data_IF_692105969424
#
_entry.id   IF_692105969424
#
_cell.length_a   1.000
_cell.length_b   1.000
_cell.length_c   1.000
_cell.angle_alpha   90.00
_cell.angle_beta   90.00
_cell.angle_gamma   90.00
#
_symmetry.space_group_name_H-M   'P 1'
#
loop_
_entity.id
_entity.type
_entity.pdbx_description
1 polymer ?
#
# COMPACT_ATOMS: atom_id res chain seq x y z
N UNK A 1 67.61 33.24 2.36
CA UNK A 1 66.41 33.05 3.43
C UNK A 1 64.95 31.93 2.84
N UNK A 2 65.09 31.65 1.95
CA UNK A 2 64.39 30.13 1.49
C UNK A 2 64.74 29.06 1.74
N UNK A 3 65.73 28.22 2.21
CA UNK A 3 66.56 27.42 2.66
C UNK A 3 66.20 27.54 3.69
N UNK A 4 66.22 28.10 4.41
CA UNK A 4 66.21 28.27 6.32
C UNK A 4 64.96 28.02 6.64
N UNK A 5 63.75 28.76 6.39
CA UNK A 5 62.37 28.40 6.12
C UNK A 5 61.66 27.27 5.72
N UNK A 6 62.17 26.39 3.96
CA UNK A 6 61.97 25.32 4.65
C UNK A 6 62.56 24.23 5.23
N UNK A 7 63.70 23.94 5.67
CA UNK A 7 64.30 23.36 6.54
C UNK A 7 63.65 23.16 8.33
N UNK A 8 62.86 24.32 8.37
CA UNK A 8 62.41 24.95 10.00
C UNK A 8 60.62 24.15 9.34
N UNK A 9 59.87 24.47 8.97
CA UNK A 9 58.74 23.63 8.19
C UNK A 9 59.22 22.08 7.81
N UNK A 10 60.33 21.49 8.31
CA UNK A 10 60.12 20.02 7.51
C UNK A 10 60.46 19.81 9.44
N UNK A 11 61.20 20.68 9.85
CA UNK A 11 61.38 20.25 11.69
C UNK A 11 59.50 19.97 12.42
N UNK A 12 58.71 21.29 12.06
CA UNK A 12 57.59 20.80 12.30
C UNK A 12 56.48 20.15 11.80
N UNK A 13 57.26 19.38 11.04
CA UNK A 13 56.14 18.13 10.96
C UNK A 13 56.45 16.93 12.26
N UNK A 14 55.27 17.11 12.91
CA UNK A 14 55.06 16.14 14.47
C UNK A 14 54.50 15.49 13.45
N UNK A 15 55.27 14.17 13.86
CA UNK A 15 54.91 12.84 13.80
C UNK A 15 53.30 12.26 14.52
N UNK A 16 53.24 13.14 15.32
CA UNK A 16 52.23 12.54 16.25
C UNK A 16 50.72 13.28 15.54
N UNK A 17 50.94 14.31 14.20
CA UNK A 17 49.80 14.64 13.94
C UNK A 17 49.72 13.82 12.46
N UNK A 18 50.49 13.18 11.51
CA UNK A 18 50.17 12.45 10.58
C UNK A 18 49.79 11.02 11.55
N UNK A 19 50.13 9.98 12.93
CA UNK A 19 49.43 9.20 12.99
C UNK A 19 48.11 9.33 13.64
N UNK A 20 48.12 10.73 14.13
CA UNK A 20 46.28 10.83 14.45
C UNK A 20 45.79 11.26 13.40
N UNK A 21 45.51 11.70 12.37
CA UNK A 21 45.07 11.70 10.58
C UNK A 21 44.85 10.12 10.28
N UNK A 22 45.85 9.64 10.35
CA UNK A 22 45.89 8.03 10.20
C UNK A 22 44.69 7.36 10.76
N UNK A 23 45.31 7.20 12.30
CA UNK A 23 44.08 6.72 13.21
C UNK A 23 42.71 7.20 12.74
N UNK A 24 42.18 8.63 12.68
CA UNK A 24 41.19 9.47 12.33
C UNK A 24 40.13 8.62 10.87
N UNK A 25 41.50 8.73 9.99
CA UNK A 25 41.03 8.21 8.51
C UNK A 25 40.48 6.42 8.35
N UNK A 26 41.06 5.69 9.53
CA UNK A 26 41.07 3.83 9.78
C UNK A 26 39.68 4.29 10.75
N UNK A 27 39.57 4.73 11.66
CA UNK A 27 37.93 4.85 11.90
C UNK A 27 37.07 5.47 11.23
N UNK A 28 37.17 6.33 10.55
CA UNK A 28 35.87 6.86 9.72
C UNK A 28 35.68 5.89 8.55
N UNK A 29 36.43 5.63 7.78
CA UNK A 29 36.68 3.88 6.84
C UNK A 29 35.69 2.28 7.67
N UNK A 30 35.62 2.58 8.86
CA UNK A 30 35.41 1.38 9.76
C UNK A 30 34.09 1.60 9.80
N UNK A 31 33.63 2.95 10.23
CA UNK A 31 32.21 3.12 10.34
C UNK A 31 31.37 3.46 9.34
N UNK A 32 31.89 3.27 7.93
CA UNK A 32 31.24 3.47 6.93
C UNK A 32 31.11 2.32 6.55
N UNK A 33 31.82 1.10 6.41
CA UNK A 33 31.86 0.08 6.35
C UNK A 33 30.67 -0.97 7.11
N UNK A 34 30.81 -0.54 9.04
CA UNK A 34 29.86 -1.39 9.25
C UNK A 34 28.29 -0.20 9.14
N UNK A 35 28.40 1.25 8.66
CA UNK A 35 26.71 1.55 8.35
C UNK A 35 26.59 0.69 7.05
N UNK A 36 27.23 0.38 6.18
CA UNK A 36 26.58 -0.48 4.84
C UNK A 36 26.24 -2.16 5.46
N UNK A 37 27.08 -2.96 5.86
CA UNK A 37 27.09 -3.73 5.90
C UNK A 37 25.59 -4.17 7.00
N UNK A 38 25.54 -3.31 8.38
CA UNK A 38 24.10 -3.23 8.84
C UNK A 38 22.42 -3.13 7.56
N UNK A 39 22.79 -2.08 6.95
CA UNK A 39 22.11 -1.65 5.95
C UNK A 39 21.22 -2.97 5.46
N UNK A 40 22.83 -3.55 4.51
CA UNK A 40 22.48 -4.94 3.68
C UNK A 40 21.94 -6.07 4.81
N UNK A 41 21.86 -5.92 6.23
CA UNK A 41 21.20 -6.91 7.14
C UNK A 41 19.97 -6.72 7.26
N UNK A 42 19.76 -4.76 7.15
CA UNK A 42 18.49 -4.71 7.62
C UNK A 42 17.30 -5.03 6.26
N UNK A 43 17.97 -4.50 4.99
CA UNK A 43 17.70 -4.95 3.59
C UNK A 43 16.98 -6.39 3.51
N UNK A 44 18.07 -7.57 3.83
CA UNK A 44 17.82 -8.78 3.99
C UNK A 44 16.73 -8.83 4.69
N UNK A 45 16.69 -8.55 6.14
CA UNK A 45 15.86 -8.87 6.83
C UNK A 45 14.32 -8.14 6.42
N UNK A 46 14.38 -7.18 5.79
CA UNK A 46 13.00 -6.61 5.07
C UNK A 46 12.68 -8.00 4.01
N UNK A 47 13.47 -7.95 3.19
CA UNK A 47 13.22 -8.84 2.19
C UNK A 47 12.28 -10.15 2.77
N UNK A 48 13.65 -10.58 3.62
CA UNK A 48 13.06 -12.48 4.47
C UNK A 48 11.27 -11.92 5.13
N UNK A 49 11.01 -10.88 5.56
CA UNK A 49 10.01 -10.86 6.09
C UNK A 49 8.88 -10.33 5.27
N UNK A 50 9.07 -9.56 3.94
CA UNK A 50 8.29 -9.94 2.92
C UNK A 50 8.10 -10.89 2.14
N UNK A 51 9.21 -11.46 1.92
CA UNK A 51 8.73 -13.28 1.34
C UNK A 51 7.68 -14.12 2.55
N UNK A 52 8.05 -13.72 3.54
CA UNK A 52 7.56 -14.86 4.89
C UNK A 52 5.71 -14.66 4.74
N UNK A 53 5.74 -13.19 4.87
CA UNK A 53 4.28 -12.36 4.91
C UNK A 53 3.80 -12.66 3.74
N UNK A 54 4.72 -13.20 2.26
CA UNK A 54 3.80 -13.51 0.91
C UNK A 54 3.67 -15.11 1.01
N UNK A 55 4.37 -16.20 1.42
CA UNK A 55 4.33 -17.41 1.62
C UNK A 55 3.36 -17.67 2.91
N UNK A 56 2.72 -16.63 4.31
CA UNK A 56 1.58 -16.61 4.90
C UNK A 56 0.21 -16.42 4.47
N UNK A 57 0.55 -15.73 3.10
CA UNK A 57 -1.02 -15.32 2.62
C UNK A 57 -0.90 -16.19 1.85
N UNK A 58 -0.14 -17.19 0.48
CA UNK A 58 0.24 -17.94 -0.24
C UNK A 58 -0.32 -19.17 0.50
N UNK A 59 -0.12 -19.25 1.54
CA UNK A 59 -1.23 -20.95 2.79
C UNK A 59 -2.28 -20.44 2.65
N UNK A 60 -2.85 -19.20 2.99
CA UNK A 60 -4.21 -18.79 3.07
C UNK A 60 -5.11 -19.17 1.75
N UNK A 61 -4.38 -18.87 0.70
CA UNK A 61 -4.73 -18.98 -0.43
C UNK A 61 -5.25 -20.58 -1.01
N UNK A 62 -4.04 -21.05 -0.74
CA UNK A 62 -4.24 -22.68 -0.73
C UNK A 62 -5.31 -23.49 0.11
N UNK A 63 -5.61 -22.63 1.02
CA UNK A 63 -6.88 -23.39 2.15
C UNK A 63 -8.21 -22.83 1.60
N UNK A 64 -8.52 -21.64 0.43
CA UNK A 64 -9.59 -21.30 -0.29
C UNK A 64 -9.49 -21.63 -1.95
N UNK A 65 -8.53 -22.57 -1.85
CA UNK A 65 -7.97 -23.12 -3.87
C UNK A 65 -8.39 -24.68 -3.60
N UNK A 66 -8.41 -25.41 -2.00
CA UNK A 66 -8.68 -26.54 -1.90
C UNK A 66 -10.08 -26.79 -2.93
N UNK A 67 -9.41 -27.50 -4.03
CA UNK A 67 -11.02 -27.75 -4.51
C UNK A 67 -11.28 -29.24 -4.15
N UNK A 68 -12.54 -29.61 -3.66
CA UNK A 68 -12.93 -31.13 -3.21
C UNK A 68 -12.25 -31.97 -4.17
N UNK A 69 -11.80 -33.02 -3.74
CA UNK A 69 -10.49 -34.29 -4.27
C UNK A 69 -11.55 -35.05 -4.99
N UNK A 70 -12.94 -34.68 -4.89
CA UNK A 70 -13.99 -35.87 -5.76
C UNK A 70 -13.46 -35.04 -7.13
N UNK A 71 -13.66 -33.91 -7.88
CA UNK A 71 -13.23 -33.09 -8.94
C UNK A 71 -11.83 -33.23 -9.65
N UNK A 72 -10.84 -33.67 -8.76
CA UNK A 72 -9.41 -34.73 -9.21
C UNK A 72 -9.49 -35.60 -9.86
N UNK A 73 -10.38 -36.67 -9.92
CA UNK A 73 -10.70 -37.84 -10.46
C UNK A 73 -11.44 -37.99 -11.80
N UNK A 74 -12.01 -36.80 -11.67
CA UNK A 74 -12.48 -36.99 -13.52
C UNK A 74 -11.67 -35.89 -14.24
N UNK A 75 -10.85 -36.96 -14.94
CA UNK A 75 -10.15 -36.55 -15.02
C UNK A 75 -10.63 -36.41 -17.25
N UNK A 76 -10.84 -35.34 -17.20
CA UNK A 76 -11.12 -34.87 -19.01
C UNK A 76 -10.41 -33.44 -18.80
N UNK A 77 -9.50 -33.55 -19.89
CA UNK A 77 -8.81 -33.03 -21.25
C UNK A 77 -8.35 -31.62 -20.47
N UNK A 78 -7.20 -31.07 -20.90
CA UNK A 78 -6.76 -29.49 -20.76
C UNK A 78 -6.90 -29.48 -21.76
N UNK A 79 -8.24 -28.94 -21.99
CA UNK A 79 -8.45 -27.99 -23.63
C UNK A 79 -9.63 -27.37 -23.21
N UNK A 80 -9.34 -26.26 -22.34
CA UNK A 80 -11.07 -25.34 -22.08
C UNK A 80 -10.43 -24.13 -21.34
N UNK A 81 -9.47 -23.00 -21.54
CA UNK A 81 -8.76 -22.05 -20.90
C UNK A 81 -9.83 -20.96 -21.24
N UNK A 82 -10.74 -21.16 -21.84
CA UNK A 82 -11.70 -19.94 -21.60
C UNK A 82 -12.69 -20.18 -21.41
N UNK A 83 -13.11 -20.67 -20.04
CA UNK A 83 -14.90 -21.19 -19.10
C UNK A 83 -14.73 -19.53 -18.72
N UNK A 84 -16.20 -18.98 -19.44
CA UNK A 84 -16.27 -17.56 -19.37
C UNK A 84 -16.30 -17.06 -18.03
N UNK A 85 -16.06 -15.93 -17.43
CA UNK A 85 -15.90 -15.35 -16.36
C UNK A 85 -17.56 -16.36 -14.96
N UNK A 86 -18.53 -16.12 -15.83
CA UNK A 86 -19.80 -16.87 -15.26
C UNK A 86 -20.11 -18.44 -15.19
N UNK A 87 -18.80 -18.83 -15.70
CA UNK A 87 -19.09 -20.32 -15.51
C UNK A 87 -18.04 -20.79 -13.95
N UNK A 88 -17.23 -19.56 -13.69
CA UNK A 88 -16.15 -19.66 -12.51
C UNK A 88 -17.10 -19.26 -11.52
N UNK A 89 -18.17 -18.57 -11.52
CA UNK A 89 -19.06 -17.98 -10.44
C UNK A 89 -19.89 -19.41 -10.11
N UNK A 90 -20.43 -20.27 -10.92
CA UNK A 90 -20.94 -21.02 -10.51
C UNK A 90 -20.79 -22.05 -10.06
N UNK A 91 -19.05 -22.30 -10.36
CA UNK A 91 -18.51 -23.62 -9.25
C UNK A 91 -18.03 -23.18 -7.63
N UNK A 92 -18.00 -21.76 -7.82
CA UNK A 92 -17.60 -21.52 -6.57
C UNK A 92 -18.56 -20.97 -5.57
N UNK A 93 -19.31 -22.36 -4.52
CA UNK A 93 -20.00 -22.34 -3.39
C UNK A 93 -19.11 -22.01 -2.49
N UNK A 94 -18.71 -20.56 -2.61
CA UNK A 94 -18.06 -19.99 -1.01
C UNK A 94 -19.38 -19.58 -0.10
N UNK A 95 -18.90 -20.56 1.11
CA UNK A 95 -19.81 -20.46 2.51
C UNK A 95 -20.08 -19.07 3.15
N UNK A 96 -21.25 -18.92 3.82
CA UNK A 96 -21.37 -17.87 4.09
C UNK A 96 -20.02 -17.29 5.06
N UNK A 97 -20.41 -18.41 5.82
CA UNK A 97 -18.56 -17.90 6.82
C UNK A 97 -17.37 -17.20 5.89
N UNK A 98 -16.98 -17.96 5.17
CA UNK A 98 -16.09 -17.20 4.00
C UNK A 98 -15.95 -16.24 3.81
N UNK A 99 -17.50 -15.96 3.03
CA UNK A 99 -17.87 -14.29 2.60
C UNK A 99 -17.73 -13.56 3.44
N UNK A 100 -18.02 -13.96 5.43
CA UNK A 100 -18.22 -12.67 6.43
C UNK A 100 -16.67 -12.79 6.33
N UNK A 101 -15.81 -13.70 6.99
CA UNK A 101 -14.31 -13.71 7.02
C UNK A 101 -13.24 -12.96 5.83
N UNK A 102 -13.56 -13.03 4.59
CA UNK A 102 -13.17 -12.25 3.33
C UNK A 102 -13.68 -10.83 3.74
N UNK A 103 -14.55 -10.80 4.38
CA UNK A 103 -15.53 -9.22 4.26
C UNK A 103 -14.71 -8.71 5.45
N UNK A 104 -14.40 -9.23 6.34
CA UNK A 104 -13.50 -8.20 7.51
C UNK A 104 -12.09 -8.35 7.35
N UNK A 105 -11.67 -9.43 6.20
CA UNK A 105 -9.68 -9.10 5.59
C UNK A 105 -10.19 -7.56 5.37
N UNK A 106 -10.95 -7.70 3.98
CA UNK A 106 -11.06 -6.57 3.21
C UNK A 106 -11.28 -5.44 4.15
N UNK A 107 -12.06 -5.13 5.06
CA UNK A 107 -12.60 -4.20 5.82
C UNK A 107 -11.20 -3.31 6.73
N UNK A 108 -10.50 -4.70 7.29
CA UNK A 108 -8.87 -4.57 8.03
C UNK A 108 -7.54 -3.88 6.83
N UNK A 109 -8.08 -4.84 5.90
CA UNK A 109 -6.78 -3.64 4.62
C UNK A 109 -7.12 -2.41 4.60
N UNK A 110 -8.69 -1.93 4.12
CA UNK A 110 -9.18 -0.75 3.54
C UNK A 110 -9.18 0.43 4.52
N UNK A 111 -8.59 -0.05 6.40
CA UNK A 111 -8.58 0.54 7.18
C UNK A 111 -7.00 1.02 7.46
N UNK A 112 -6.20 -0.17 7.21
CA UNK A 112 -4.82 -0.60 8.25
C UNK A 112 -4.19 0.37 6.84
N UNK A 113 -4.13 -0.33 5.19
CA UNK A 113 -3.51 -0.15 4.37
C UNK A 113 -3.73 1.06 3.43
N UNK A 114 -5.04 1.25 3.50
CA UNK A 114 -5.59 2.42 2.87
C UNK A 114 -5.48 2.21 1.28
N UNK A 115 -5.67 1.20 0.17
CA UNK A 115 -5.36 0.91 -0.60
C UNK A 115 -6.33 1.98 -1.27
N UNK A 116 -7.10 2.16 -1.19
CA UNK A 116 -7.83 3.69 -1.80
C UNK A 116 -7.25 5.12 -2.75
N UNK A 117 -6.77 5.29 -1.94
CA UNK A 117 -5.23 6.09 -2.05
C UNK A 117 -5.09 6.49 -3.38
N UNK A 118 -4.91 4.92 -3.64
CA UNK A 118 -4.16 4.95 -5.25
C UNK A 118 -4.92 5.09 -6.40
N UNK A 119 -5.35 6.31 -6.93
CA UNK A 119 -6.31 6.69 -8.22
C UNK A 119 -6.13 5.19 -8.79
N UNK A 120 -5.64 4.44 -9.12
CA UNK A 120 -5.21 3.27 -10.28
C UNK A 120 -5.70 2.41 -9.40
N UNK A 121 -6.28 1.92 -8.67
CA UNK A 121 -6.76 1.05 -7.77
C UNK A 121 -7.29 -0.35 -8.18
N UNK A 122 -7.09 -1.17 -9.21
CA UNK A 122 -7.96 -2.00 -9.56
C UNK A 122 -8.47 -3.35 -8.69
N UNK A 123 -9.70 -4.12 -8.99
CA UNK A 123 -10.56 -5.19 -8.25
C UNK A 123 -8.89 -6.00 -8.11
N UNK A 124 -8.20 -6.50 -9.12
CA UNK A 124 -7.22 -7.30 -9.38
C UNK A 124 -5.44 -6.92 -8.25
N UNK A 125 -5.36 -5.61 -7.98
CA UNK A 125 -4.55 -5.70 -7.05
C UNK A 125 -4.96 -5.14 -5.74
N UNK A 126 -6.28 -5.34 -5.47
CA UNK A 126 -7.01 -5.34 -4.30
C UNK A 126 -6.98 -7.11 -3.86
N UNK A 127 -7.27 -7.98 -4.84
CA UNK A 127 -7.31 -9.21 -4.55
C UNK A 127 -6.35 -9.63 -4.26
N UNK A 128 -5.34 -9.40 -5.27
CA UNK A 128 -3.97 -9.80 -4.56
C UNK A 128 -3.85 -9.04 -3.44
N UNK A 129 -3.67 -7.75 -2.74
CA UNK A 129 -3.19 -7.18 -1.47
C UNK A 129 -3.86 -8.40 -0.26
N UNK A 130 -5.15 -8.81 -0.95
CA UNK A 130 -6.20 -9.51 0.42
C UNK A 130 -5.46 -11.24 0.23
N UNK A 131 -4.90 -11.36 -0.81
CA UNK A 131 -4.50 -12.44 -1.26
C UNK A 131 -5.22 -13.81 -1.60
N UNK A 132 -6.21 -13.66 -2.47
CA UNK A 132 -7.20 -14.17 -3.25
C UNK A 132 -7.33 -14.17 -4.56
N UNK A 133 -7.73 -14.73 -5.57
CA UNK A 133 -8.01 -14.46 -6.55
C UNK A 133 -9.06 -13.27 -7.20
N UNK A 134 -9.19 -12.65 -8.23
CA UNK A 134 -9.74 -11.58 -8.33
C UNK A 134 -10.73 -11.85 -8.63
N UNK A 135 -11.29 -13.24 -9.31
CA UNK A 135 -12.85 -13.59 -8.87
C UNK A 135 -13.77 -13.70 -7.81
N UNK A 136 -13.16 -14.19 -6.94
CA UNK A 136 -13.46 -14.39 -5.28
C UNK A 136 -14.01 -12.88 -5.31
N UNK A 137 -13.03 -11.66 -5.24
CA UNK A 137 -13.63 -10.78 -4.43
C UNK A 137 -14.48 -9.96 -5.95
N UNK A 138 -14.49 -10.23 -6.81
CA UNK A 138 -15.86 -9.90 -7.91
C UNK A 138 -16.80 -10.75 -7.36
N UNK A 139 -17.25 -12.27 -6.86
CA UNK A 139 -18.32 -12.54 -6.63
C UNK A 139 -18.88 -12.38 -4.62
N UNK A 140 -17.59 -11.93 -3.90
CA UNK A 140 -17.97 -11.05 -3.15
C UNK A 140 -18.93 -9.97 -3.47
N UNK A 141 -18.56 -8.98 -4.16
CA UNK A 141 -19.00 -8.01 -4.03
C UNK A 141 -20.27 -7.61 -4.66
N UNK A 142 -20.14 -9.07 -5.57
CA UNK A 142 -21.44 -9.18 -6.54
C UNK A 142 -23.13 -9.68 -5.76
N UNK A 143 -22.08 -10.40 -5.31
CA UNK A 143 -23.33 -11.80 -4.81
C UNK A 143 -23.19 -11.61 -3.24
N UNK A 144 -22.93 -11.34 -2.70
CA UNK A 144 -22.54 -11.35 -1.39
C UNK A 144 -22.75 -9.71 -0.67
N UNK A 145 -21.88 -8.60 -0.86
CA UNK A 145 -22.36 -7.44 -0.78
C UNK A 145 -23.14 -6.34 -0.91
N UNK A 146 -23.70 -7.53 -2.64
CA UNK A 146 -24.13 -6.57 -3.46
C UNK A 146 -24.15 -5.12 -3.52
N UNK A 147 -23.06 -4.90 -4.10
CA UNK A 147 -22.55 -3.62 -4.71
C UNK A 147 -21.53 -3.53 -5.43
N UNK A 148 -21.29 -2.44 -6.29
CA UNK A 148 -20.44 -2.14 -7.10
C UNK A 148 -19.25 -2.44 -6.32
N UNK A 149 -17.95 -2.56 -6.98
CA UNK A 149 -16.70 -2.45 -6.51
C UNK A 149 -15.99 -1.11 -6.20
N UNK A 150 -16.03 -0.26 -7.20
CA UNK A 150 -16.05 1.39 -7.36
C UNK A 150 -16.78 2.59 -6.61
N UNK A 151 -17.76 2.08 -6.21
CA UNK A 151 -19.12 2.67 -5.32
C UNK A 151 -17.83 2.16 -3.43
N UNK A 152 -18.08 1.20 -3.51
CA UNK A 152 -17.11 0.58 -2.49
C UNK A 152 -16.05 1.51 -2.16
N UNK A 153 -15.17 1.52 -2.73
CA UNK A 153 -13.56 2.45 -2.85
C UNK A 153 -14.09 3.62 -2.93
N UNK A 154 -14.76 4.12 -3.59
CA UNK A 154 -15.37 5.40 -3.46
C UNK A 154 -15.90 6.20 -2.26
N UNK A 155 -16.79 5.06 -1.51
CA UNK A 155 -16.87 5.07 0.03
C UNK A 155 -15.63 5.48 0.70
N UNK A 156 -14.57 4.62 0.92
CA UNK A 156 -13.73 5.22 1.40
C UNK A 156 -12.76 6.19 1.66
N UNK A 157 -12.91 6.88 -0.01
CA UNK A 157 -12.39 7.80 0.10
C UNK A 157 -12.81 9.40 -0.03
N UNK A 158 -14.15 9.60 0.14
CA UNK A 158 -15.15 10.31 0.63
C UNK A 158 -14.96 10.95 1.65
N UNK A 159 -15.16 9.32 2.76
CA UNK A 159 -15.20 9.29 3.81
C UNK A 159 -13.21 9.82 4.88
N UNK A 160 -11.96 9.43 3.71
CA UNK A 160 -10.94 10.17 4.15
C UNK A 160 -10.98 11.42 3.80
N UNK A 161 -11.86 12.11 2.25
CA UNK A 161 -12.15 13.35 2.37
C UNK A 161 -12.29 14.23 3.84
N UNK A 162 -13.76 13.55 4.02
CA UNK A 162 -14.20 14.22 5.52
C UNK A 162 -13.36 13.97 6.54
N UNK A 163 -12.56 13.17 6.54
CA UNK A 163 -11.83 13.14 7.69
C UNK A 163 -10.38 14.14 7.77
N UNK A 164 -10.16 14.31 6.44
CA UNK A 164 -8.90 15.02 6.17
C UNK A 164 -9.70 16.67 6.37
N UNK A 165 -10.73 17.26 6.17
CA UNK A 165 -11.36 18.36 5.90
C UNK A 165 -11.95 18.73 7.57
N UNK A 166 -12.08 17.70 7.99
CA UNK A 166 -12.61 17.53 9.93
C UNK A 166 -11.05 18.03 10.95
N UNK A 167 -10.11 17.72 9.98
CA UNK A 167 -8.50 18.09 10.95
C UNK A 167 -8.15 19.35 10.24
N UNK A 168 -8.93 19.99 9.85
CA UNK A 168 -8.95 21.55 9.12
C UNK A 168 -7.83 21.63 8.20
N UNK A 169 -7.75 20.18 7.34
CA UNK A 169 -6.68 20.50 6.11
C UNK A 169 -6.86 21.09 4.93
N UNK A 170 -8.23 21.72 4.89
CA UNK A 170 -8.71 22.43 3.69
C UNK A 170 -8.08 23.63 3.90
N UNK A 171 -7.75 24.40 4.86
CA UNK A 171 -6.93 25.57 5.20
C UNK A 171 -5.69 25.70 4.20
N UNK A 172 -5.23 24.11 4.28
CA UNK A 172 -3.88 23.88 4.22
C UNK A 172 -3.59 23.99 3.14
N UNK A 173 -4.59 22.88 2.12
CA UNK A 173 -4.24 22.60 0.76
C UNK A 173 -5.72 22.41 -0.16
N UNK A 174 -5.55 23.10 -1.22
CA UNK A 174 -6.61 22.98 -1.98
C UNK A 174 -7.62 22.10 -2.42
N UNK A 175 -8.70 22.46 -2.71
CA UNK A 175 -9.72 21.06 -2.98
C UNK A 175 -9.46 20.18 -3.74
N UNK A 176 -8.41 20.88 -4.84
CA UNK A 176 -7.69 19.67 -5.81
C UNK A 176 -7.14 18.38 -5.14
N UNK A 177 -6.10 19.19 -4.45
CA UNK A 177 -5.17 18.60 -3.91
C UNK A 177 -5.50 17.52 -2.94
N UNK A 178 -6.67 17.93 -1.92
CA UNK A 178 -7.33 16.95 -1.32
C UNK A 178 -7.86 16.11 -1.96
N UNK A 179 -8.40 16.14 -2.81
CA UNK A 179 -9.38 15.21 -3.68
C UNK A 179 -8.28 13.98 -4.22
N UNK A 180 -7.46 14.67 -4.98
CA UNK A 180 -5.95 13.54 -5.43
C UNK A 180 -5.30 12.94 -4.01
N UNK A 181 -5.05 13.71 -2.70
CA UNK A 181 -4.71 12.77 -1.78
C UNK A 181 -6.08 11.47 -1.21
N UNK A 182 -7.10 12.05 -1.38
CA UNK A 182 -8.08 10.33 -1.35
C UNK A 182 -7.94 9.27 -2.05
N UNK A 183 -7.50 9.80 -3.29
CA UNK A 183 -7.35 8.87 -4.47
C UNK A 183 -8.10 8.85 -5.74
N UNK A 184 -8.85 10.55 -5.91
CA UNK A 184 -9.11 10.55 -6.98
C UNK A 184 -8.22 11.11 -7.98
N UNK A 185 -8.54 10.63 -9.32
CA UNK A 185 -7.62 11.33 -10.74
C UNK A 185 -8.78 12.10 -11.23
N UNK A 186 -10.06 12.00 -11.18
CA UNK A 186 -11.12 12.94 -12.01
C UNK A 186 -12.12 13.65 -11.00
N UNK A 187 -11.67 15.43 -11.00
CA UNK A 187 -12.59 16.03 -10.17
C UNK A 187 -14.06 16.03 -10.42
N UNK A 188 -14.69 15.57 -11.95
CA UNK A 188 -16.00 15.54 -12.42
C UNK A 188 -16.28 14.36 -11.52
N UNK A 189 -15.54 13.33 -11.53
CA UNK A 189 -16.00 11.94 -11.24
C UNK A 189 -16.23 12.28 -9.52
N UNK A 190 -15.09 12.66 -8.77
CA UNK A 190 -15.44 13.20 -6.97
C UNK A 190 -16.61 14.16 -7.18
N UNK A 191 -16.73 15.11 -7.42
CA UNK A 191 -17.91 15.87 -7.21
C UNK A 191 -19.74 15.34 -7.36
N UNK A 192 -19.36 14.43 -8.63
CA UNK A 192 -20.31 13.33 -8.61
C UNK A 192 -20.71 12.59 -7.59
N UNK A 193 -19.68 12.09 -7.49
CA UNK A 193 -19.51 10.84 -6.33
C UNK A 193 -20.00 11.52 -4.60
N UNK A 194 -19.43 12.82 -4.38
CA UNK A 194 -19.43 13.47 -3.12
C UNK A 194 -21.13 14.10 -3.47
N UNK A 195 -21.89 14.25 -4.09
CA UNK A 195 -22.89 15.14 -4.18
C UNK A 195 -24.30 13.59 -3.80
N UNK A 196 -23.37 12.52 -5.01
CA UNK A 196 -24.76 11.50 -4.81
C UNK A 196 -24.43 11.25 -3.30
N UNK A 197 -23.65 10.93 -2.47
CA UNK A 197 -23.78 10.51 -1.30
C UNK A 197 -23.88 11.33 0.34
N UNK A 198 -23.51 13.15 -0.21
CA UNK A 198 -23.87 13.86 0.26
C UNK A 198 -25.05 14.63 0.50
N UNK A 199 -25.72 14.71 -0.57
CA UNK A 199 -26.77 15.90 -1.32
C UNK A 199 -25.86 17.09 -1.66
N UNK A 200 -24.94 17.34 -1.13
CA UNK A 200 -24.47 18.96 -1.05
C UNK A 200 -22.85 18.67 -2.04
N UNK A 201 -22.28 19.63 -2.04
CA UNK A 201 -20.98 19.20 -3.27
C UNK A 201 -19.89 19.32 -2.15
N UNK A 202 -18.66 19.26 -2.83
CA UNK A 202 -17.72 18.98 -1.76
C UNK A 202 -17.11 20.64 -0.96
N UNK A 203 -17.50 21.78 -1.79
CA UNK A 203 -17.39 22.99 -1.73
C UNK A 203 -18.57 23.80 -0.25
N UNK A 204 -19.50 22.97 -0.78
CA UNK A 204 -20.12 23.83 0.31
C UNK A 204 -20.78 22.44 1.70
N UNK A 205 -20.21 21.52 1.59
CA UNK A 205 -19.95 20.72 2.92
C UNK A 205 -18.45 21.15 3.70
N UNK A 206 -17.39 22.19 3.22
CA UNK A 206 -16.64 22.90 3.57
C UNK A 206 -16.71 23.82 4.16
N UNK A 207 -18.05 24.53 3.63
CA UNK A 207 -18.36 25.52 4.14
C UNK A 207 -19.13 25.65 4.95
N UNK A 208 -20.22 24.96 4.96
CA UNK A 208 -20.91 24.37 6.46
C UNK A 208 -20.24 23.52 7.70
N UNK A 209 -19.24 23.35 7.33
CA UNK A 209 -17.94 22.87 8.83
C UNK A 209 -17.63 23.99 9.41
N UNK A 210 -16.88 25.28 8.36
CA UNK A 210 -16.67 26.56 9.08
C UNK A 210 -17.54 27.51 9.46
N UNK A 211 -18.74 27.75 9.22
CA UNK A 211 -19.88 28.03 9.73
C UNK A 211 -20.30 27.84 11.59
N UNK A 212 -20.17 26.36 11.06
CA UNK A 212 -20.29 25.83 12.96
C UNK A 212 -19.48 25.98 13.75
N UNK A 213 -18.45 26.33 13.65
CA UNK A 213 -17.15 26.71 14.15
C UNK A 213 -16.80 27.95 14.64
N UNK A 214 -17.61 28.58 13.77
CA UNK A 214 -17.94 30.36 14.97
C UNK A 214 -19.11 30.35 15.77
#
# INVERSE_FOLDING_TARGET
>A
LGDVYKRQVRRMGNPKSETCLRIHMQISVNWYGYGITLAVIILAALSAYYLWKRKLQNKETARFLRVPEELRLSGKGMEDADLSMEEKYKTSNFSEEECKRLTEKLKKVMREEKPYTNPELKIADLASIIGVPSYTLSYLFNQYLKRNYYDYINDYRIAEFKSLVSKGEHTRYTLNALMELCGFSSRTSFFRYFKKVNGITPSEYIKSLEDTQK
#
